data_IF_908058806557
#
_entry.id   IF_908058806557
#
_cell.length_a   1.000
_cell.length_b   1.000
_cell.length_c   1.000
_cell.angle_alpha   90.00
_cell.angle_beta   90.00
_cell.angle_gamma   90.00
#
_symmetry.space_group_name_H-M   'P 1'
#
loop_
_entity.id
_entity.type
_entity.pdbx_description
1 polymer ?
#
# COMPACT_ATOMS: atom_id res chain seq x y z
N UNK A 1 -11.86 17.66 -28.47
CA UNK A 1 -12.98 16.90 -28.97
C UNK A 1 -13.50 15.99 -27.52
N UNK A 2 -14.65 16.39 -26.91
CA UNK A 2 -14.47 15.71 -25.78
C UNK A 2 -15.04 13.82 -25.98
N UNK A 3 -14.09 12.95 -25.43
CA UNK A 3 -14.62 11.08 -25.31
C UNK A 3 -16.27 11.29 -25.24
N UNK A 4 -16.52 11.04 -26.52
CA UNK A 4 -18.18 10.18 -26.44
C UNK A 4 -17.46 8.78 -25.20
N UNK A 5 -17.74 8.74 -24.22
CA UNK A 5 -18.00 7.23 -23.63
C UNK A 5 -19.22 6.38 -24.35
N UNK A 6 -18.76 5.52 -23.77
CA UNK A 6 -19.71 4.39 -24.50
C UNK A 6 -20.92 4.24 -23.13
N UNK A 7 -22.03 4.66 -23.05
CA UNK A 7 -23.16 3.43 -22.04
C UNK A 7 -24.03 3.23 -22.65
N UNK A 8 -24.24 1.79 -22.81
CA UNK A 8 -23.65 1.09 -21.40
C UNK A 8 -22.20 0.42 -21.68
N UNK A 9 -21.53 -0.32 -20.32
CA UNK A 9 -20.52 -0.62 -20.82
C UNK A 9 -20.34 -2.34 -21.11
N UNK A 10 -19.71 -2.77 -22.19
CA UNK A 10 -20.17 -4.05 -22.03
C UNK A 10 -18.73 -4.41 -22.05
N UNK A 11 -18.80 -5.18 -20.59
CA UNK A 11 -17.43 -5.67 -20.12
C UNK A 11 -17.69 -7.09 -19.55
N UNK A 12 -17.26 -8.17 -20.28
CA UNK A 12 -17.49 -9.50 -20.17
C UNK A 12 -16.26 -9.94 -19.94
N UNK A 13 -15.02 -9.72 -19.89
CA UNK A 13 -13.68 -10.14 -19.48
C UNK A 13 -13.10 -9.70 -18.38
N UNK A 14 -12.77 -9.63 -17.18
CA UNK A 14 -12.20 -9.09 -16.53
C UNK A 14 -10.88 -9.64 -15.86
N UNK A 15 -10.13 -8.10 -15.94
CA UNK A 15 -8.22 -8.99 -15.72
C UNK A 15 -8.29 -8.30 -14.20
N UNK A 16 -7.60 -9.18 -13.39
CA UNK A 16 -7.30 -8.71 -11.74
C UNK A 16 -5.56 -8.46 -12.00
N UNK A 17 -5.07 -7.81 -11.63
CA UNK A 17 -3.48 -7.39 -11.79
C UNK A 17 -3.10 -7.63 -10.18
N UNK A 18 -1.87 -8.65 -9.83
CA UNK A 18 -2.22 -9.23 -8.44
C UNK A 18 -3.38 -9.42 -7.64
N UNK A 19 -3.03 -10.64 -6.77
CA UNK A 19 -4.05 -11.39 -5.53
C UNK A 19 -3.31 -11.23 -3.84
N UNK A 20 -3.20 -9.56 -3.86
CA UNK A 20 -2.97 -8.77 -2.63
C UNK A 20 -4.29 -8.74 -2.28
N UNK A 21 -4.64 -7.94 -1.43
CA UNK A 21 -5.93 -7.44 -0.55
C UNK A 21 -6.57 -6.84 -1.66
N UNK A 22 -6.12 -5.91 -2.22
CA UNK A 22 -7.18 -5.56 -3.00
C UNK A 22 -7.47 -6.10 -4.40
N UNK A 23 -7.02 -6.52 -4.52
CA UNK A 23 -6.75 -8.22 -6.04
C UNK A 23 -7.94 -9.07 -5.26
N UNK A 24 -8.49 -9.51 -4.29
CA UNK A 24 -8.55 -10.44 -3.28
C UNK A 24 -10.50 -10.14 -3.58
N UNK A 25 -10.23 -8.53 -2.93
CA UNK A 25 -11.79 -8.22 -2.96
C UNK A 25 -12.27 -7.79 -4.21
N UNK A 26 -11.10 -6.94 -5.30
CA UNK A 26 -12.06 -7.04 -6.20
C UNK A 26 -12.79 -8.31 -7.21
N UNK A 27 -11.68 -8.84 -6.38
CA UNK A 27 -11.84 -10.70 -7.56
C UNK A 27 -14.08 -11.04 -6.84
N UNK A 28 -13.95 -11.06 -5.43
CA UNK A 28 -15.40 -10.67 -5.03
C UNK A 28 -16.59 -10.29 -5.55
N UNK A 29 -16.23 -8.99 -5.13
CA UNK A 29 -17.16 -8.14 -5.65
C UNK A 29 -17.35 -8.03 -7.11
N UNK A 30 -16.75 -8.18 -8.03
CA UNK A 30 -17.05 -8.67 -10.02
C UNK A 30 -17.60 -10.08 -9.55
N UNK A 31 -17.54 -11.22 -9.06
CA UNK A 31 -18.52 -12.16 -9.22
C UNK A 31 -19.14 -12.19 -8.34
N UNK A 32 -19.99 -11.37 -7.09
CA UNK A 32 -20.97 -11.08 -6.70
C UNK A 32 -22.23 -10.26 -7.56
N UNK A 33 -21.41 -9.84 -8.78
CA UNK A 33 -22.21 -9.23 -9.79
C UNK A 33 -23.14 -9.88 -10.61
N UNK A 34 -22.61 -10.98 -11.24
CA UNK A 34 -22.66 -12.25 -11.71
C UNK A 34 -23.01 -11.61 -13.13
N UNK A 35 -22.38 -10.63 -13.42
CA UNK A 35 -22.57 -10.03 -14.87
C UNK A 35 -21.35 -10.14 -15.32
N UNK A 36 -20.51 -10.92 -15.88
CA UNK A 36 -18.92 -11.34 -16.07
C UNK A 36 -19.28 -12.29 -16.27
N UNK A 37 -18.78 -12.61 -17.26
CA UNK A 37 -18.01 -13.82 -18.09
C UNK A 37 -17.31 -14.74 -17.58
N UNK A 38 -16.15 -13.89 -17.31
CA UNK A 38 -14.78 -14.35 -16.87
C UNK A 38 -14.29 -13.41 -16.27
N UNK A 39 -13.54 -13.66 -14.85
CA UNK A 39 -12.94 -13.21 -14.28
C UNK A 39 -11.69 -13.78 -14.23
N UNK A 40 -10.20 -13.13 -14.54
CA UNK A 40 -8.87 -13.85 -14.12
C UNK A 40 -8.41 -12.91 -13.25
N UNK A 41 -7.52 -13.40 -12.37
CA UNK A 41 -6.44 -12.82 -11.46
C UNK A 41 -5.08 -13.23 -11.89
N UNK A 42 -4.35 -12.70 -12.26
CA UNK A 42 -2.72 -12.55 -12.04
C UNK A 42 -2.12 -12.27 -11.10
N UNK A 43 -1.35 -13.73 -10.15
CA UNK A 43 -0.57 -13.20 -9.61
C UNK A 43 1.17 -13.72 -9.63
N UNK A 44 2.20 -13.16 -9.18
CA UNK A 44 3.21 -13.46 -9.96
C UNK A 44 4.28 -14.11 -8.76
N UNK A 45 3.71 -14.18 -7.06
CA UNK A 45 3.96 -14.99 -6.60
C UNK A 45 3.09 -16.75 -6.48
N UNK A 46 4.07 -17.59 -5.77
CA UNK A 46 3.07 -19.16 -5.65
C UNK A 46 2.04 -18.74 -5.02
N UNK A 47 1.58 -17.44 -4.01
CA UNK A 47 0.35 -17.50 -3.53
C UNK A 47 0.22 -16.22 -3.07
N UNK A 48 -1.75 -16.37 -2.94
CA UNK A 48 -1.90 -14.97 -2.07
C UNK A 48 -1.40 -13.90 -1.22
N UNK A 49 -1.58 -12.99 -1.08
CA UNK A 49 -1.36 -12.04 0.15
C UNK A 49 -0.52 -10.68 -0.22
N UNK A 50 -0.44 -10.59 -1.44
CA UNK A 50 0.46 -9.30 -1.78
C UNK A 50 1.57 -9.12 -0.99
N UNK A 51 2.24 -8.08 -0.47
CA UNK A 51 3.19 -7.27 0.77
C UNK A 51 3.27 -8.52 1.96
N UNK A 52 2.00 -9.37 2.24
CA UNK A 52 1.40 -10.46 3.60
C UNK A 52 2.51 -11.44 2.81
N UNK A 53 2.74 -11.98 1.77
CA UNK A 53 3.41 -13.02 1.26
C UNK A 53 4.91 -12.65 1.60
N UNK A 54 5.04 -13.45 2.59
CA UNK A 54 6.62 -12.92 3.14
C UNK A 54 8.13 -14.16 2.34
N UNK A 55 9.24 -13.44 2.33
CA UNK A 55 9.91 -14.02 1.99
C UNK A 55 11.11 -13.52 2.84
N UNK A 56 11.84 -14.67 3.74
CA UNK A 56 13.09 -14.70 4.56
C UNK A 56 14.47 -13.94 3.37
N UNK A 57 14.51 -13.78 2.42
CA UNK A 57 15.86 -13.36 1.60
C UNK A 57 15.20 -11.99 1.03
N UNK A 58 16.21 -10.97 1.35
CA UNK A 58 16.19 -9.59 1.01
C UNK A 58 16.15 -9.56 -0.41
N UNK A 59 15.96 -8.34 -0.94
CA UNK A 59 16.06 -7.54 -2.56
C UNK A 59 17.45 -7.16 -2.10
N UNK A 60 18.27 -7.51 -2.98
CA UNK A 60 19.75 -6.96 -2.90
C UNK A 60 19.82 -5.30 -4.19
N UNK A 61 19.35 -5.37 -4.60
CA UNK A 61 19.02 -4.63 -5.84
C UNK A 61 18.75 -3.00 -5.78
N UNK A 62 18.90 -2.63 -4.06
CA UNK A 62 18.46 -1.30 -4.04
C UNK A 62 19.41 -0.30 -4.93
N UNK A 63 18.56 0.68 -5.68
CA UNK A 63 19.76 1.68 -6.62
C UNK A 63 20.21 2.62 -4.86
N UNK A 64 21.03 3.42 -5.69
CA UNK A 64 21.23 4.82 -4.46
C UNK A 64 22.06 5.59 -5.21
N UNK A 65 21.20 6.60 -5.40
CA UNK A 65 19.81 6.97 -5.30
C UNK A 65 18.98 6.27 -6.09
N UNK A 66 17.28 6.33 -5.13
CA UNK A 66 16.42 5.67 -6.14
C UNK A 66 15.29 6.83 -6.14
N UNK A 67 15.21 7.75 -7.19
CA UNK A 67 14.28 9.00 -7.31
C UNK A 67 13.31 8.61 -8.31
N UNK A 68 13.62 7.79 -9.11
CA UNK A 68 12.87 7.28 -10.42
C UNK A 68 11.58 6.24 -10.16
N UNK A 69 10.43 6.45 -10.74
CA UNK A 69 9.67 5.29 -10.68
C UNK A 69 9.58 4.15 -12.09
N UNK A 70 10.04 4.88 -13.18
CA UNK A 70 10.80 3.46 -14.06
C UNK A 70 12.01 3.00 -14.35
N UNK A 71 12.32 2.74 -12.83
CA UNK A 71 13.40 1.63 -12.39
C UNK A 71 12.89 0.39 -12.71
N UNK A 72 13.82 -0.47 -13.17
CA UNK A 72 12.68 -2.01 -13.64
C UNK A 72 12.85 -2.57 -12.06
N UNK A 73 11.58 -3.05 -12.03
CA UNK A 73 11.55 -3.86 -10.68
C UNK A 73 11.97 -4.87 -10.08
N UNK A 74 12.08 -5.26 -9.17
CA UNK A 74 13.32 -6.44 -8.72
C UNK A 74 12.97 -7.45 -9.13
N UNK A 75 14.37 -8.62 -9.64
CA UNK A 75 13.57 -9.79 -10.41
C UNK A 75 13.30 -10.81 -8.92
N UNK A 76 12.89 -11.76 -9.18
CA UNK A 76 12.13 -12.69 -8.31
C UNK A 76 13.35 -13.22 -7.28
N UNK A 77 13.21 -13.65 -6.11
CA UNK A 77 14.49 -14.68 -6.19
C UNK A 77 13.91 -15.67 -5.48
N UNK A 78 14.71 -16.93 -5.43
CA UNK A 78 14.17 -18.47 -4.95
C UNK A 78 13.81 -18.75 -4.11
N UNK A 79 13.10 -18.79 -3.75
CA UNK A 79 12.56 -19.76 -2.73
C UNK A 79 12.36 -21.17 -2.49
N UNK A 80 12.99 -22.27 -2.53
CA UNK A 80 13.15 -23.69 -3.36
C UNK A 80 12.91 -23.49 -4.81
N UNK A 81 12.30 -24.18 -5.28
CA UNK A 81 11.98 -23.74 -6.95
C UNK A 81 10.62 -23.01 -7.51
N UNK A 82 10.30 -22.46 -6.05
CA UNK A 82 9.46 -21.04 -6.65
C UNK A 82 9.97 -20.22 -6.71
N UNK A 83 9.99 -18.79 -7.72
CA UNK A 83 10.31 -17.57 -8.32
C UNK A 83 9.26 -17.09 -6.75
N UNK A 84 9.68 -15.59 -5.73
CA UNK A 84 9.14 -15.15 -5.21
C UNK A 84 9.66 -13.93 -5.07
N UNK A 85 9.09 -12.87 -5.22
CA UNK A 85 9.33 -11.16 -4.72
C UNK A 85 9.38 -10.71 -3.79
N UNK A 86 10.88 -10.13 -3.08
CA UNK A 86 10.85 -9.37 -2.07
C UNK A 86 9.49 -8.64 -1.66
N UNK A 87 8.94 -8.79 -0.65
CA UNK A 87 8.19 -8.06 0.18
C UNK A 87 9.17 -7.09 1.42
N UNK A 88 8.52 -5.94 1.21
CA UNK A 88 8.64 -5.07 2.42
C UNK A 88 8.36 -5.02 3.77
N UNK A 89 7.75 -6.29 4.04
CA UNK A 89 7.66 -7.11 5.31
C UNK A 89 8.93 -7.88 6.23
N UNK A 90 8.78 -7.86 7.58
CA UNK A 90 9.85 -8.39 8.17
C UNK A 90 9.40 -9.30 9.66
N UNK A 91 10.31 -9.68 10.13
CA UNK A 91 10.04 -11.18 11.08
C UNK A 91 8.79 -10.96 12.03
N UNK A 92 9.16 -10.20 12.75
CA UNK A 92 8.70 -9.58 14.21
C UNK A 92 7.92 -8.09 13.84
N UNK A 93 6.88 -8.11 12.35
CA UNK A 93 6.17 -7.12 12.42
C UNK A 93 4.51 -7.54 12.53
N UNK A 94 4.02 -6.22 13.54
CA UNK A 94 2.88 -6.83 13.57
C UNK A 94 2.01 -5.39 13.15
N UNK A 95 0.88 -5.68 12.33
CA UNK A 95 -0.10 -4.56 12.09
C UNK A 95 -0.13 -3.26 12.99
N UNK A 96 0.17 -1.99 12.51
CA UNK A 96 -0.19 -0.49 12.99
C UNK A 96 -1.73 -0.44 13.29
N UNK A 97 -2.72 -1.29 12.88
CA UNK A 97 -4.23 -1.15 13.21
C UNK A 97 -4.53 -2.74 13.89
N UNK A 98 -5.56 -2.00 14.62
CA UNK A 98 -6.61 -3.33 15.32
C UNK A 98 -7.01 -4.00 14.17
N UNK A 99 -7.02 -5.55 14.92
CA UNK A 99 -7.87 -6.04 13.85
C UNK A 99 -9.38 -6.07 13.51
N UNK A 100 -10.05 -5.44 14.34
CA UNK A 100 -11.36 -5.47 14.19
C UNK A 100 -11.63 -4.31 13.32
N UNK A 101 -11.22 -3.00 12.95
CA UNK A 101 -11.58 -2.47 11.90
C UNK A 101 -10.64 -2.86 10.53
N UNK A 102 -9.43 -3.33 10.69
CA UNK A 102 -8.54 -3.96 9.10
C UNK A 102 -9.43 -5.15 9.10
N UNK A 103 -10.02 -5.79 9.30
CA UNK A 103 -10.76 -6.91 8.82
C UNK A 103 -11.79 -6.44 7.26
N UNK A 104 -12.20 -7.58 6.45
CA UNK A 104 -12.95 -7.57 5.17
C UNK A 104 -14.20 -7.79 6.19
N UNK A 105 -14.92 -7.32 5.18
CA UNK A 105 -16.78 -6.90 5.97
C UNK A 105 -17.45 -8.65 6.24
N UNK A 106 -17.08 -9.65 5.32
CA UNK A 106 -17.25 -10.97 5.22
C UNK A 106 -16.45 -11.95 6.27
N UNK A 107 -15.33 -11.90 6.85
CA UNK A 107 -14.16 -12.59 7.80
C UNK A 107 -13.59 -11.86 8.66
N UNK A 108 -14.27 -12.45 9.92
CA UNK A 108 -13.26 -12.23 11.02
C UNK A 108 -12.22 -12.88 11.26
N UNK A 109 -11.17 -11.74 12.13
CA UNK A 109 -9.63 -12.18 12.62
C UNK A 109 -10.12 -13.29 14.10
N UNK A 110 -9.16 -14.27 13.72
CA UNK A 110 -9.42 -15.27 15.21
C UNK A 110 -9.62 -14.39 16.05
N UNK A 111 -10.71 -14.08 17.03
CA UNK A 111 -11.24 -13.54 18.37
C UNK A 111 -10.04 -13.72 19.28
N UNK A 112 -9.34 -14.89 19.54
CA UNK A 112 -8.49 -15.43 20.70
C UNK A 112 -6.71 -14.60 20.15
N UNK A 113 -6.80 -14.07 19.21
CA UNK A 113 -5.59 -13.56 18.10
C UNK A 113 -5.50 -12.44 19.29
N UNK A 114 -4.00 -11.73 18.58
CA UNK A 114 -3.70 -10.35 19.32
C UNK A 114 -4.37 -9.09 18.52
N UNK A 115 -4.77 -8.25 19.20
CA UNK A 115 -5.72 -6.99 18.83
C UNK A 115 -4.50 -6.26 17.50
N UNK A 116 -3.37 -6.39 17.41
CA UNK A 116 -2.54 -6.27 16.19
C UNK A 116 -2.01 -7.35 15.53
N UNK A 117 -2.58 -7.91 14.96
CA UNK A 117 -1.87 -9.63 14.65
C UNK A 117 -0.47 -9.14 13.73
N UNK A 118 0.14 -10.49 14.02
CA UNK A 118 1.48 -10.20 13.34
C UNK A 118 1.23 -10.51 11.92
N UNK A 119 2.38 -10.61 11.31
CA UNK A 119 2.94 -10.78 10.05
C UNK A 119 2.00 -11.79 9.02
N UNK A 120 2.05 -12.96 9.81
CA UNK A 120 1.76 -14.69 9.89
C UNK A 120 0.71 -14.68 10.29
N UNK A 121 0.00 -14.00 11.17
CA UNK A 121 -1.47 -14.11 11.23
C UNK A 121 -2.44 -13.24 10.03
N UNK A 122 -2.11 -12.06 9.14
CA UNK A 122 -2.27 -11.46 8.55
C UNK A 122 -2.31 -12.52 7.27
N UNK A 123 -0.91 -13.06 7.08
CA UNK A 123 -1.07 -13.99 5.72
C UNK A 123 -2.24 -15.02 5.79
N UNK A 124 -2.58 -15.72 6.73
CA UNK A 124 -2.78 -16.58 6.95
C UNK A 124 -4.63 -16.47 6.86
N UNK A 125 -5.04 -15.15 7.46
CA UNK A 125 -6.11 -14.26 6.76
C UNK A 125 -6.70 -14.07 5.62
N UNK A 126 -5.54 -13.63 5.22
CA UNK A 126 -5.76 -13.38 3.46
C UNK A 126 -5.90 -14.85 2.44
N UNK A 127 -4.99 -15.72 3.40
CA UNK A 127 -5.57 -16.94 2.51
C UNK A 127 -6.82 -18.30 2.66
N UNK A 128 -7.16 -17.60 3.91
CA UNK A 128 -8.68 -17.89 4.26
C UNK A 128 -9.66 -17.13 3.47
N UNK A 129 -9.22 -15.87 3.24
CA UNK A 129 -10.26 -15.03 2.74
C UNK A 129 -10.20 -15.16 0.89
N UNK A 130 -9.39 -15.80 0.71
CA UNK A 130 -9.26 -15.92 -0.98
C UNK A 130 -10.18 -17.06 -1.21
N UNK A 131 -10.22 -17.90 -0.28
CA UNK A 131 -10.59 -19.59 -0.28
C UNK A 131 -11.81 -19.66 -1.78
N UNK A 132 -12.53 -18.79 -1.62
CA UNK A 132 -13.77 -18.77 -2.75
C UNK A 132 -13.67 -18.24 -3.89
N UNK A 133 -12.56 -17.13 -4.09
CA UNK A 133 -12.07 -16.82 -5.32
C UNK A 133 -10.67 -17.33 -5.79
N UNK A 134 -9.90 -18.68 -5.01
CA UNK A 134 -8.78 -18.87 -5.55
C UNK A 134 -8.55 -19.55 -6.66
N UNK A 135 -9.77 -20.14 -7.13
CA UNK A 135 -9.77 -20.89 -8.65
C UNK A 135 -9.65 -20.17 -9.60
N UNK A 136 -9.87 -17.94 -9.69
CA UNK A 136 -9.59 -17.33 -10.49
C UNK A 136 -7.98 -16.98 -10.59
N UNK A 137 -7.20 -17.62 -10.06
CA UNK A 137 -5.72 -17.30 -9.71
C UNK A 137 -5.22 -17.65 -10.45
N UNK A 138 -4.29 -17.27 -11.53
CA UNK A 138 -3.19 -17.38 -12.58
C UNK A 138 -1.89 -17.48 -11.16
N UNK A 139 -1.17 -18.41 -10.35
CA UNK A 139 -0.43 -18.03 -9.62
C UNK A 139 1.32 -17.99 -10.83
N UNK A 140 2.07 -17.65 -10.07
CA UNK A 140 3.81 -17.63 -10.47
C UNK A 140 3.14 -16.83 -12.07
N UNK A 141 2.60 -15.90 -12.10
CA UNK A 141 2.09 -15.75 -13.66
C UNK A 141 2.31 -14.00 -13.29
N UNK A 142 3.12 -14.07 -14.21
CA UNK A 142 3.61 -12.01 -14.09
C UNK A 142 3.37 -11.40 -15.60
N UNK A 143 2.46 -10.05 -15.20
CA UNK A 143 1.92 -9.43 -16.22
C UNK A 143 3.16 -8.75 -16.92
N UNK A 144 4.01 -9.05 -18.04
CA UNK A 144 4.81 -8.35 -18.15
C UNK A 144 4.56 -6.66 -19.25
N UNK A 145 3.58 -6.99 -20.13
CA UNK A 145 2.39 -5.80 -20.57
C UNK A 145 1.15 -5.65 -20.87
N UNK A 146 0.53 -4.66 -20.50
CA UNK A 146 -0.54 -4.13 -21.08
C UNK A 146 -0.75 -2.94 -21.65
N UNK A 147 -1.52 -3.59 -23.13
CA UNK A 147 -1.93 -1.94 -24.25
C UNK A 147 -3.32 -1.86 -24.58
N UNK A 148 -3.74 -0.83 -24.20
CA UNK A 148 -4.79 -0.19 -24.80
C UNK A 148 -4.97 -0.16 -26.27
N UNK A 149 -6.00 -0.96 -26.72
CA UNK A 149 -6.38 -1.27 -28.48
C UNK A 149 -7.87 -0.69 -28.20
N UNK A 150 -7.83 0.44 -29.32
CA UNK A 150 -10.08 0.60 -29.24
C UNK A 150 -10.44 0.18 -30.57
N UNK A 151 -11.40 -0.61 -29.81
CA UNK A 151 -12.58 -0.67 -30.93
C UNK A 151 -13.90 -0.18 -31.27
N UNK A 152 -13.92 0.62 -32.32
CA UNK A 152 -14.57 1.77 -32.05
C UNK A 152 -14.45 2.56 -31.31
N UNK A 153 -15.92 2.73 -30.03
CA UNK A 153 -15.76 3.67 -28.85
C UNK A 153 -15.48 2.58 -27.42
N UNK A 154 -14.86 1.46 -27.62
CA UNK A 154 -15.01 0.47 -26.20
C UNK A 154 -13.00 0.19 -26.29
N UNK A 155 -12.44 0.58 -25.29
CA UNK A 155 -11.33 0.07 -24.77
C UNK A 155 -10.98 -1.63 -24.71
N UNK A 156 -10.53 -2.00 -24.93
CA UNK A 156 -9.54 -3.42 -25.29
C UNK A 156 -8.57 -3.42 -24.53
N UNK A 157 -8.13 -4.04 -23.90
CA UNK A 157 -6.09 -4.50 -23.14
C UNK A 157 -6.00 -5.54 -23.01
N UNK A 158 -5.21 -5.06 -24.42
CA UNK A 158 -4.45 -6.81 -24.61
C UNK A 158 -3.38 -6.93 -23.33
N UNK A 159 -3.26 -7.78 -22.80
CA UNK A 159 -1.97 -8.38 -21.68
C UNK A 159 -1.73 -9.75 -21.87
N UNK A 160 0.16 -9.59 -21.55
CA UNK A 160 1.06 -10.36 -22.48
C UNK A 160 1.92 -11.12 -20.61
N UNK A 161 1.71 -12.29 -20.75
CA UNK A 161 2.22 -12.58 -19.40
C UNK A 161 2.76 -13.67 -19.28
N UNK A 162 3.91 -13.96 -18.52
CA UNK A 162 4.66 -15.02 -18.48
C UNK A 162 4.61 -15.72 -16.88
N UNK A 163 4.45 -17.31 -17.39
CA UNK A 163 4.54 -18.20 -16.12
C UNK A 163 5.98 -18.33 -15.82
N UNK A 164 6.21 -18.01 -14.35
CA UNK A 164 7.47 -17.87 -13.88
C UNK A 164 8.25 -19.06 -13.52
N UNK A 165 7.36 -20.29 -13.47
CA UNK A 165 7.96 -21.38 -13.50
C UNK A 165 8.63 -22.55 -14.63
N UNK A 166 7.63 -21.87 -16.11
CA UNK A 166 8.54 -22.55 -17.37
C UNK A 166 9.04 -21.59 -17.95
N UNK A 167 8.68 -20.27 -17.69
CA UNK A 167 8.47 -19.50 -19.19
C UNK A 167 7.81 -19.47 -20.17
N UNK A 168 7.02 -19.94 -19.66
CA UNK A 168 5.36 -20.01 -21.28
C UNK A 168 4.87 -18.32 -21.28
N UNK A 169 5.19 -17.92 -22.53
CA UNK A 169 4.78 -16.41 -22.36
C UNK A 169 3.02 -16.97 -23.39
N UNK A 170 2.04 -16.08 -22.72
CA UNK A 170 0.88 -16.14 -23.06
C UNK A 170 -0.19 -14.26 -23.47
N UNK A 171 -1.08 -14.37 -24.31
CA UNK A 171 -1.48 -12.58 -24.17
C UNK A 171 -2.93 -13.15 -24.77
N UNK A 172 -3.65 -12.22 -24.19
CA UNK A 172 -5.44 -12.36 -23.63
C UNK A 172 -5.63 -10.97 -23.64
N UNK A 173 -7.07 -10.95 -24.30
CA UNK A 173 -7.73 -9.61 -24.69
C UNK A 173 -8.89 -9.62 -23.32
N UNK A 174 -8.66 -8.40 -22.69
CA UNK A 174 -9.42 -8.11 -22.05
C UNK A 174 -10.53 -7.12 -21.68
N UNK A 175 -12.12 -7.14 -21.27
CA UNK A 175 -12.67 -5.50 -21.37
C UNK A 175 -12.46 -4.31 -20.78
N UNK A 176 -12.18 -4.65 -19.38
CA UNK A 176 -11.52 -4.27 -18.23
C UNK A 176 -10.18 -4.55 -17.53
N UNK A 177 -9.87 -4.06 -16.80
CA UNK A 177 -8.75 -4.51 -15.56
C UNK A 177 -8.93 -3.35 -14.60
N UNK A 178 -8.45 -4.44 -13.46
CA UNK A 178 -8.47 -3.82 -12.23
C UNK A 178 -6.28 -3.77 -11.36
N UNK A 179 -5.97 -2.97 -12.03
CA UNK A 179 -4.40 -2.81 -11.25
C UNK A 179 -4.35 -2.83 -9.68
N UNK A 180 -4.45 -3.67 -9.22
CA UNK A 180 -4.25 -4.28 -7.69
C UNK A 180 -2.71 -4.76 -7.70
N UNK A 181 -1.81 -4.51 -8.22
CA UNK A 181 -0.25 -4.32 -8.16
C UNK A 181 0.50 -4.08 -6.97
N UNK A 182 -0.18 -3.26 -6.18
CA UNK A 182 0.52 -2.68 -4.76
C UNK A 182 1.05 -1.15 -4.87
N UNK A 183 1.67 -0.52 -4.51
CA UNK A 183 2.71 0.33 -4.49
C UNK A 183 3.86 0.36 -3.58
N UNK A 184 4.27 -0.96 -2.95
CA UNK A 184 5.11 -0.91 -2.24
C UNK A 184 6.74 -1.62 -2.58
N UNK A 185 6.75 -1.59 -3.74
CA UNK A 185 7.65 -2.65 -5.04
C UNK A 185 8.98 -1.66 -5.14
N UNK A 186 8.43 -0.01 -5.75
CA UNK A 186 9.99 0.61 -5.94
C UNK A 186 10.34 1.05 -4.51
N UNK A 187 11.03 1.24 -4.11
CA UNK A 187 11.80 2.01 -3.14
C UNK A 187 12.19 3.26 -3.39
N UNK A 188 12.30 4.51 -2.38
CA UNK A 188 12.49 5.62 -2.42
C UNK A 188 13.86 6.22 -1.62
N UNK A 189 14.74 6.39 -1.96
CA UNK A 189 15.99 6.92 -1.75
C UNK A 189 16.44 8.02 -2.09
N UNK A 190 16.68 9.67 -1.45
CA UNK A 190 17.03 10.90 -2.44
C UNK A 190 17.90 10.54 -2.36
N UNK A 191 18.05 11.87 -3.73
CA UNK A 191 19.65 11.93 -4.05
C UNK A 191 20.14 13.39 -3.51
N UNK A 192 21.01 13.13 -2.41
CA UNK A 192 21.54 13.75 -1.52
C UNK A 192 23.42 13.75 -1.67
N UNK A 193 23.67 14.95 -1.91
CA UNK A 193 25.31 15.25 -2.27
C UNK A 193 26.43 14.18 -1.60
N UNK A 194 26.95 13.58 -2.83
CA UNK A 194 27.67 12.54 -2.67
C UNK A 194 27.62 10.78 -2.34
N UNK A 195 26.38 11.00 -2.35
CA UNK A 195 25.84 9.77 -2.33
C UNK A 195 25.56 8.84 -2.86
N UNK A 196 26.36 8.82 -4.57
CA UNK A 196 26.84 7.85 -5.13
C UNK A 196 28.25 7.43 -5.26
N UNK A 197 29.14 8.48 -5.27
CA UNK A 197 30.37 8.34 -4.46
C UNK A 197 30.48 7.71 -3.33
N UNK A 198 30.18 8.00 -2.12
CA UNK A 198 29.60 7.08 -1.08
C UNK A 198 29.48 5.43 -0.81
N UNK A 199 28.17 5.31 -1.63
CA UNK A 199 28.19 4.21 -2.07
C UNK A 199 28.81 3.43 -3.06
N UNK A 200 29.50 3.68 -3.81
CA UNK A 200 29.94 3.11 -4.20
C UNK A 200 31.70 2.73 -3.65
N UNK A 201 32.15 3.75 -2.90
CA UNK A 201 33.35 3.26 -1.25
C UNK A 201 32.65 2.36 -0.84
N UNK A 202 31.27 2.38 -0.37
CA UNK A 202 31.09 1.62 0.89
C UNK A 202 29.93 0.51 0.52
N UNK A 203 29.65 -0.17 -0.51
CA UNK A 203 28.53 -0.93 -0.69
C UNK A 203 27.99 -1.35 0.42
N UNK A 204 27.06 -1.67 0.46
CA UNK A 204 25.78 -2.35 1.93
C UNK A 204 25.62 -1.60 2.84
N UNK A 205 26.70 -0.62 3.03
CA UNK A 205 26.00 0.62 4.07
C UNK A 205 25.04 1.27 3.97
N UNK A 206 24.37 1.78 2.76
CA UNK A 206 23.24 2.57 2.39
C UNK A 206 22.11 1.24 2.19
N UNK A 207 21.10 0.96 2.78
CA UNK A 207 20.38 0.18 2.74
C UNK A 207 18.51 0.73 2.73
N UNK A 208 17.57 0.17 2.06
CA UNK A 208 16.00 0.41 2.52
C UNK A 208 15.15 -0.13 3.62
N UNK A 209 14.68 -0.07 3.87
CA UNK A 209 13.69 -0.55 5.15
C UNK A 209 12.70 -1.86 4.04
N UNK A 210 13.12 -2.01 2.74
CA UNK A 210 12.38 -2.90 1.94
C UNK A 210 13.18 -4.25 2.29
N UNK A 211 14.93 -4.23 2.15
CA UNK A 211 15.79 -5.45 2.57
C UNK A 211 15.70 -5.70 4.42
N UNK A 212 15.28 -4.89 5.09
CA UNK A 212 15.04 -5.39 6.62
C UNK A 212 14.44 -6.60 6.76
N UNK A 213 15.11 -7.13 7.81
CA UNK A 213 14.18 -8.72 8.20
C UNK A 213 14.35 -8.53 9.08
N UNK A 214 15.75 -8.76 10.68
CA UNK A 214 15.77 -8.98 11.76
C UNK A 214 16.79 -8.13 12.13
N UNK A 215 16.18 -7.43 13.27
CA UNK A 215 17.46 -6.56 14.26
C UNK A 215 18.49 -6.99 14.81
N UNK A 216 18.89 -8.16 14.59
CA UNK A 216 20.09 -9.28 14.75
C UNK A 216 21.30 -8.59 13.65
N UNK A 217 20.77 -8.25 12.87
CA UNK A 217 21.49 -8.06 11.34
C UNK A 217 22.27 -6.72 11.67
N UNK A 218 21.92 -5.90 12.65
CA UNK A 218 22.37 -4.95 13.08
C UNK A 218 23.07 -4.82 14.94
N UNK A 219 23.39 -5.65 15.29
CA UNK A 219 24.24 -6.34 15.92
C UNK A 219 25.82 -5.37 16.15
N UNK A 220 25.62 -4.51 17.18
CA UNK A 220 27.08 -3.83 17.23
C UNK A 220 27.54 -2.89 16.40
N UNK A 221 26.74 -2.57 15.23
CA UNK A 221 26.62 -1.44 14.53
C UNK A 221 26.51 -0.47 14.94
N UNK A 222 27.33 0.77 14.35
CA UNK A 222 26.78 1.95 14.38
C UNK A 222 25.72 2.14 13.39
N UNK A 223 24.75 2.88 13.45
CA UNK A 223 23.51 3.06 13.19
C UNK A 223 22.81 4.04 12.90
N UNK A 224 22.64 4.40 11.46
CA UNK A 224 21.50 6.07 11.42
C UNK A 224 20.57 5.30 10.65
N UNK A 225 19.00 5.21 11.02
CA UNK A 225 17.69 5.39 10.20
C UNK A 225 17.14 6.93 10.21
N UNK A 226 16.82 6.44 8.53
CA UNK A 226 16.17 7.85 7.98
C UNK A 226 14.88 8.02 7.76
N UNK A 227 14.02 8.67 8.67
CA UNK A 227 12.44 8.91 8.64
C UNK A 227 12.01 8.63 9.79
N UNK A 228 10.63 8.91 10.54
CA UNK A 228 9.96 8.60 11.61
C UNK A 228 8.55 8.18 11.15
N UNK A 229 8.01 7.59 10.21
CA UNK A 229 6.94 7.51 9.78
C UNK A 229 6.65 5.89 10.41
N UNK A 230 5.87 5.58 10.32
CA UNK A 230 5.26 3.97 10.96
C UNK A 230 6.55 3.13 11.08
N UNK A 231 7.43 2.72 9.34
CA UNK A 231 8.32 1.86 9.27
C UNK A 231 9.49 2.11 10.41
N UNK A 232 10.00 3.53 9.71
CA UNK A 232 11.03 4.06 10.58
C UNK A 232 11.21 3.81 12.23
N UNK A 233 9.81 4.02 12.76
CA UNK A 233 9.94 4.28 14.21
C UNK A 233 10.15 2.51 14.86
N UNK A 234 8.62 1.56 14.07
CA UNK A 234 8.95 0.36 14.29
C UNK A 234 10.40 -0.17 14.25
N UNK A 235 10.94 -0.27 13.32
CA UNK A 235 12.49 -0.26 12.78
C UNK A 235 13.67 -0.12 13.47
N UNK A 236 13.06 1.01 13.85
CA UNK A 236 14.32 2.06 15.07
C UNK A 236 14.74 1.05 15.95
N UNK A 237 12.77 1.16 16.74
CA UNK A 237 12.78 0.73 18.10
C UNK A 237 12.95 -1.19 18.61
N UNK A 238 13.16 -1.77 17.40
CA UNK A 238 13.51 -2.91 17.53
C UNK A 238 15.36 -2.84 17.05
N UNK A 239 16.05 -2.02 16.28
CA UNK A 239 17.58 -2.08 16.20
C UNK A 239 18.19 -1.68 17.41
N UNK A 240 17.59 -0.47 17.97
CA UNK A 240 18.28 0.39 19.12
C UNK A 240 18.68 -0.58 20.27
N UNK A 241 17.94 -2.01 20.56
CA UNK A 241 18.47 -3.01 21.26
C UNK A 241 19.33 -3.47 21.09
N UNK A 242 19.62 -3.36 19.86
CA UNK A 242 21.13 -4.66 19.35
C UNK A 242 21.93 -3.59 18.86
N UNK A 243 21.88 -2.92 18.62
CA UNK A 243 23.16 -1.70 17.90
C UNK A 243 23.58 -1.09 18.53
N UNK A 244 25.05 -0.55 18.06
CA UNK A 244 25.71 0.30 19.41
C UNK A 244 24.89 1.92 19.85
N UNK A 245 24.76 1.41 20.87
CA UNK A 245 24.27 2.67 21.23
C UNK A 245 24.56 4.51 21.53
N UNK A 246 24.43 5.43 21.05
CA UNK A 246 22.83 5.24 20.43
C UNK A 246 22.81 4.75 19.02
N UNK A 247 21.30 4.66 19.01
CA UNK A 247 21.08 4.84 17.13
C UNK A 247 20.84 6.05 16.86
N UNK A 248 20.94 6.61 16.40
CA UNK A 248 20.68 7.81 15.47
C UNK A 248 19.40 7.43 14.35
N UNK A 249 18.51 8.40 14.74
CA UNK A 249 17.28 8.75 13.75
C UNK A 249 17.30 10.08 13.35
N UNK A 250 17.51 10.46 11.62
CA UNK A 250 17.65 11.25 11.43
C UNK A 250 15.84 11.78 10.73
N UNK A 251 15.40 13.12 11.22
CA UNK A 251 14.10 13.19 10.62
C UNK A 251 14.24 14.28 9.96
N UNK A 252 13.33 14.94 9.24
CA UNK A 252 12.31 15.95 9.13
C UNK A 252 12.06 17.06 9.66
N UNK A 253 11.10 16.59 10.30
CA UNK A 253 10.08 17.06 11.37
C UNK A 253 10.11 16.28 12.55
N UNK A 254 9.99 16.51 13.70
CA UNK A 254 10.18 16.26 15.35
C UNK A 254 9.15 15.42 15.41
N UNK A 255 9.85 14.03 16.07
CA UNK A 255 9.21 12.75 16.64
C UNK A 255 8.63 13.19 17.59
N UNK A 256 6.98 13.13 17.81
CA UNK A 256 6.48 12.88 18.90
C UNK A 256 7.36 12.28 20.26
N UNK A 257 7.11 13.15 21.43
CA UNK A 257 8.51 12.72 22.63
C UNK A 257 8.35 11.29 23.30
N UNK A 258 7.11 10.81 23.59
CA UNK A 258 6.77 9.35 23.78
C UNK A 258 7.18 8.40 22.90
N UNK A 259 6.93 8.36 21.48
CA UNK A 259 7.69 7.68 20.30
C UNK A 259 8.94 7.82 20.38
N UNK A 260 9.40 8.90 20.71
CA UNK A 260 10.71 9.40 20.56
C UNK A 260 11.65 8.23 21.73
N UNK A 261 10.88 8.29 23.01
CA UNK A 261 11.01 6.95 24.50
C UNK A 261 11.28 5.88 24.34
N UNK A 262 10.08 5.43 23.43
CA UNK A 262 9.91 4.35 22.81
C UNK A 262 10.89 3.68 22.00
N UNK A 263 10.91 4.53 20.94
CA UNK A 263 12.75 3.87 19.96
C UNK A 263 13.78 4.26 21.06
N UNK A 264 13.91 4.39 21.66
CA UNK A 264 15.26 4.72 22.33
C UNK A 264 16.17 5.29 21.72
N UNK A 265 16.04 6.19 20.82
CA UNK A 265 16.98 6.74 19.33
C UNK A 265 17.80 8.58 20.34
N UNK A 266 18.71 8.66 19.69
CA UNK A 266 19.09 9.92 19.29
C UNK A 266 18.13 10.28 17.80
N UNK A 267 17.40 11.58 18.00
CA UNK A 267 16.90 12.09 16.97
C UNK A 267 18.18 13.09 16.21
N UNK A 268 18.31 12.94 15.28
CA UNK A 268 19.18 14.39 14.47
C UNK A 268 18.50 15.02 13.20
N UNK A 269 18.71 16.13 12.89
CA UNK A 269 18.65 16.59 11.81
C UNK A 269 18.78 15.69 10.74
N UNK A 270 18.04 16.14 9.21
CA UNK A 270 18.14 15.33 7.61
C UNK A 270 19.78 15.61 7.84
N UNK A 271 19.82 14.51 6.54
CA UNK A 271 21.16 14.27 6.19
C UNK A 271 21.53 15.78 4.79
N UNK A 272 22.67 16.30 4.67
CA UNK A 272 23.00 17.43 4.12
C UNK A 272 23.92 16.80 3.10
N UNK A 273 24.89 16.13 3.57
CA UNK A 273 26.33 15.57 2.73
C UNK A 273 26.80 14.19 3.04
N UNK A 274 27.09 13.33 2.13
CA UNK A 274 27.94 11.83 2.63
C UNK A 274 29.06 12.43 2.18
N UNK A 275 29.87 11.99 3.65
CA UNK A 275 31.23 12.03 3.87
C UNK A 275 31.82 11.11 3.30
N UNK A 276 32.49 10.70 2.28
CA UNK A 276 33.01 9.25 1.56
C UNK A 276 34.33 8.82 2.70
N UNK A 277 35.40 9.91 2.54
CA UNK A 277 36.86 9.05 3.48
C UNK A 277 36.18 8.64 4.94
N UNK A 278 34.93 9.43 5.34
CA UNK A 278 35.11 9.51 7.08
C UNK A 278 34.13 8.01 6.94
N UNK A 279 33.35 7.42 6.24
CA UNK A 279 32.04 7.18 5.86
C UNK A 279 31.10 7.35 6.87
N UNK A 280 31.04 8.65 6.54
CA UNK A 280 29.56 9.38 7.86
C UNK A 280 29.22 10.15 6.78
N UNK A 281 27.86 10.74 7.56
CA UNK A 281 27.48 12.58 6.76
C UNK A 281 27.32 13.43 7.89
N UNK A 282 27.54 14.18 7.18
CA UNK A 282 27.12 15.74 7.66
C UNK A 282 25.59 15.94 7.42
N UNK A 283 25.17 16.61 8.77
CA UNK A 283 23.53 16.40 8.90
C UNK A 283 23.29 18.51 8.63
N UNK A 284 22.16 18.62 8.36
CA UNK A 284 21.64 19.96 7.82
C UNK A 284 22.16 21.22 8.95
N UNK A 285 22.34 20.99 10.03
CA UNK A 285 22.70 21.81 11.38
C UNK A 285 24.55 22.02 11.42
N UNK A 286 24.98 20.81 10.51
CA UNK A 286 26.32 20.76 10.54
C UNK A 286 27.03 20.08 11.23
N UNK A 287 26.44 19.21 11.89
CA UNK A 287 27.06 18.18 12.78
C UNK A 287 27.60 17.00 12.06
N UNK A 288 28.62 16.20 12.03
CA UNK A 288 29.32 14.99 11.62
C UNK A 288 29.40 14.40 12.06
N UNK A 289 28.87 13.08 11.62
CA UNK A 289 28.60 11.42 12.21
C UNK A 289 29.83 11.32 11.01
N UNK A 290 30.66 10.16 11.96
CA UNK A 290 31.50 9.43 11.32
C UNK A 290 31.49 8.02 11.62
N UNK A 291 31.91 6.96 10.70
CA UNK A 291 32.31 5.37 10.78
C UNK A 291 30.67 4.97 11.44
N UNK A 292 29.82 5.31 10.40
CA UNK A 292 28.73 4.66 10.00
C UNK A 292 28.74 3.09 9.45
N UNK A 293 28.33 2.10 9.78
CA UNK A 293 28.47 0.92 9.51
C UNK A 293 27.12 0.49 8.96
N UNK A 294 25.92 1.15 9.23
CA UNK A 294 24.62 0.98 8.63
C UNK A 294 23.87 2.36 8.25
N UNK A 295 23.20 2.48 7.01
CA UNK A 295 22.35 4.22 6.89
C UNK A 295 21.20 2.93 6.60
N UNK A 296 19.77 3.51 7.00
CA UNK A 296 19.10 2.43 6.63
C UNK A 296 17.46 3.81 6.59
N UNK A 297 17.42 3.51 4.90
CA UNK A 297 16.31 4.43 4.86
C UNK A 297 15.16 3.92 4.82
N UNK A 298 14.21 4.90 5.42
CA UNK A 298 12.73 4.12 6.18
C UNK A 298 11.77 5.28 5.14
N UNK A 299 12.34 5.58 3.97
CA UNK A 299 11.75 6.79 3.25
C UNK A 299 10.23 6.63 2.16
N UNK A 300 10.27 5.47 2.19
CA UNK A 300 8.82 5.00 1.80
C UNK A 300 8.81 4.64 0.38
N UNK A 301 7.87 4.65 -0.94
CA UNK A 301 7.91 3.68 -2.24
C UNK A 301 7.29 4.84 -3.03
N UNK A 302 7.17 4.17 -4.41
CA UNK A 302 7.54 5.14 -5.11
C UNK A 302 6.10 4.62 -5.99
N UNK A 303 4.82 4.94 -6.53
CA UNK A 303 3.91 4.71 -7.55
C UNK A 303 4.56 4.32 -8.70
N UNK A 304 4.42 2.61 -8.95
CA UNK A 304 5.03 2.35 -10.95
C UNK A 304 4.27 1.25 -11.25
N UNK A 305 3.93 1.59 -12.68
CA UNK A 305 3.34 0.84 -13.27
C UNK A 305 3.81 0.09 -14.76
N UNK A 306 5.04 -0.63 -14.52
CA UNK A 306 6.00 -0.72 -15.08
C UNK A 306 5.77 -1.70 -16.65
N UNK A 307 4.59 -2.56 -16.51
CA UNK A 307 3.33 -2.72 -17.42
C UNK A 307 2.84 -1.78 -18.30
N UNK A 308 2.40 -0.86 -18.09
CA UNK A 308 1.83 0.65 -18.65
C UNK A 308 2.28 1.54 -19.37
N UNK A 309 3.33 1.17 -19.36
CA UNK A 309 4.80 2.26 -20.26
C UNK A 309 4.11 2.80 -21.44
N UNK A 310 3.19 2.04 -22.11
CA UNK A 310 2.46 2.35 -23.46
C UNK A 310 1.09 3.11 -23.52
N UNK A 311 0.60 3.32 -21.72
CA UNK A 311 -0.68 4.09 -22.16
C UNK A 311 -0.08 5.36 -22.07
N UNK A 312 -0.76 6.75 -22.90
CA UNK A 312 -0.32 8.50 -22.84
C UNK A 312 -1.72 8.63 -22.98
N UNK A 313 -1.85 9.82 -21.77
CA UNK A 313 -0.59 10.28 -20.96
C UNK A 313 -0.46 9.31 -20.22
N UNK A 314 0.98 9.50 -19.88
CA UNK A 314 1.86 8.44 -18.86
C UNK A 314 0.99 8.30 -16.97
N UNK A 315 0.74 7.61 -16.69
CA UNK A 315 0.44 7.76 -15.49
C UNK A 315 0.93 8.25 -13.84
N UNK A 316 2.59 8.25 -14.01
CA UNK A 316 3.25 8.79 -13.15
C UNK A 316 4.21 9.77 -14.03
N UNK A 317 5.05 10.73 -13.07
CA UNK A 317 6.18 11.60 -13.48
C UNK A 317 7.19 11.07 -12.58
N UNK A 318 7.28 11.36 -11.66
CA UNK A 318 8.56 11.50 -10.32
C UNK A 318 7.81 9.65 -9.29
N UNK A 319 6.34 9.27 -9.38
CA UNK A 319 6.13 8.32 -8.34
C UNK A 319 5.47 8.62 -7.08
N UNK A 320 5.51 10.03 -7.23
CA UNK A 320 4.63 10.40 -6.08
C UNK A 320 2.93 10.62 -6.04
N UNK A 321 2.71 11.12 -7.14
CA UNK A 321 1.41 10.58 -7.59
C UNK A 321 0.91 9.89 -8.88
N UNK A 322 -0.58 9.32 -8.86
CA UNK A 322 -0.56 8.49 -9.86
C UNK A 322 -2.01 9.57 -11.01
N UNK A 323 -1.72 10.15 -11.92
CA UNK A 323 -2.43 11.12 -13.26
C UNK A 323 -3.47 10.56 -13.44
N UNK A 324 -4.81 11.69 -13.84
CA UNK A 324 -5.98 10.80 -14.74
C UNK A 324 -6.50 9.73 -13.94
N UNK A 325 -7.11 10.30 -12.66
CA UNK A 325 -7.59 9.58 -11.68
C UNK A 325 -9.31 10.06 -11.13
N UNK A 326 -10.05 9.81 -10.93
CA UNK A 326 -11.52 10.15 -10.67
C UNK A 326 -11.22 9.67 -9.06
N UNK A 327 -11.49 9.78 -8.04
CA UNK A 327 -11.50 9.03 -6.61
C UNK A 327 -10.50 8.58 -6.21
N UNK A 328 -9.30 8.88 -6.89
CA UNK A 328 -8.27 7.92 -6.38
C UNK A 328 -8.69 6.40 -6.99
N UNK A 329 -9.33 6.31 -8.16
CA UNK A 329 -9.73 4.69 -8.78
C UNK A 329 -9.47 4.55 -9.76
N UNK A 330 -10.52 5.07 -11.07
CA UNK A 330 -11.04 4.95 -12.03
C UNK A 330 -10.07 6.34 -12.94
N UNK A 331 -9.49 5.37 -13.80
CA UNK A 331 -8.89 6.14 -15.40
C UNK A 331 -10.08 7.49 -15.58
N UNK A 332 -9.45 8.29 -15.72
CA UNK A 332 -10.69 9.42 -16.48
C UNK A 332 -11.29 9.29 -17.86
N UNK A 333 -10.24 9.41 -19.11
CA UNK A 333 -10.31 8.28 -20.42
C UNK A 333 -10.68 7.51 -20.39
N UNK A 334 -10.23 6.56 -19.74
CA UNK A 334 -10.49 4.71 -19.68
C UNK A 334 -11.55 4.00 -18.36
N UNK A 335 -12.10 4.82 -18.40
CA UNK A 335 -13.31 3.99 -17.08
C UNK A 335 -13.10 2.49 -16.73
N UNK A 336 -12.68 1.68 -17.98
CA UNK A 336 -12.72 0.19 -18.00
C UNK A 336 -11.16 -0.06 -17.05
N UNK A 337 -10.05 1.16 -17.14
CA UNK A 337 -8.89 0.54 -15.91
C UNK A 337 -9.09 1.60 -14.37
N UNK A 338 -9.06 0.85 -13.79
CA UNK A 338 -9.24 0.98 -12.21
C UNK A 338 -7.78 0.65 -11.19
N UNK A 339 -7.40 1.52 -10.39
CA UNK A 339 -6.37 1.12 -9.18
C UNK A 339 -6.90 1.60 -7.70
N UNK A 340 -7.03 0.53 -7.25
CA UNK A 340 -7.45 0.07 -5.92
C UNK A 340 -6.59 0.47 -5.21
N UNK A 341 -6.33 1.09 -3.59
CA UNK A 341 -5.96 0.35 -2.88
C UNK A 341 -4.18 1.24 -3.08
N UNK A 342 -4.40 3.04 -4.02
CA UNK A 342 -3.58 3.96 -4.22
C UNK A 342 -3.57 4.78 -2.63
N UNK A 343 -5.26 5.23 -2.07
CA UNK A 343 -5.14 6.08 -1.07
C UNK A 343 -3.81 5.34 0.09
N UNK A 344 -3.37 6.14 0.59
CA UNK A 344 -2.35 6.10 1.70
C UNK A 344 -2.41 7.04 3.38
N UNK A 345 -2.22 6.33 4.36
CA UNK A 345 -2.33 6.34 6.03
C UNK A 345 -4.07 5.87 5.84
N UNK A 346 -4.78 5.11 5.08
CA UNK A 346 -5.77 4.59 5.52
C UNK A 346 -5.79 3.00 5.82
N UNK A 347 -7.17 2.51 5.75
CA UNK A 347 -6.79 1.18 6.46
C UNK A 347 -7.37 0.38 5.34
N UNK A 348 -6.73 -0.43 5.03
CA UNK A 348 -6.29 -0.71 3.19
C UNK A 348 -7.73 -1.79 2.63
N UNK A 349 -8.20 -2.66 3.61
CA UNK A 349 -8.94 -4.21 3.29
C UNK A 349 -10.64 -3.26 3.43
N UNK A 350 -10.96 -2.42 4.41
CA UNK A 350 -12.17 -2.16 4.01
C UNK A 350 -12.32 -0.95 2.87
N UNK A 351 -11.30 -0.42 2.80
CA UNK A 351 -11.24 0.54 1.51
C UNK A 351 -11.45 -0.02 0.22
N UNK A 352 -10.41 -1.28 -0.13
CA UNK A 352 -10.62 -1.75 -1.47
C UNK A 352 -11.64 -2.46 -1.35
N UNK A 353 -12.70 -2.85 -0.13
CA UNK A 353 -13.94 -3.65 -0.67
C UNK A 353 -14.90 -2.57 -0.89
N UNK A 354 -14.45 -1.62 -0.32
CA UNK A 354 -15.39 0.01 -0.66
C UNK A 354 -15.32 0.28 -1.83
N UNK A 355 -13.92 0.67 -2.60
CA UNK A 355 -13.80 0.63 -4.39
C UNK A 355 -14.53 -0.61 -5.44
N UNK A 356 -13.80 -1.84 -4.46
CA UNK A 356 -14.41 -2.83 -5.07
C UNK A 356 -15.93 -3.11 -5.43
N UNK A 357 -16.75 -2.41 -4.71
CA UNK A 357 -18.00 -2.14 -5.08
C UNK A 357 -18.70 -1.59 -6.07
N UNK A 358 -17.97 -0.31 -5.72
CA UNK A 358 -18.38 0.88 -6.57
C UNK A 358 -18.22 0.69 -8.16
N UNK A 359 -16.66 0.11 -8.35
CA UNK A 359 -16.31 -0.23 -9.88
C UNK A 359 -17.14 -1.42 -10.63
N UNK A 360 -17.45 -2.87 -9.76
CA UNK A 360 -17.79 -4.11 -10.16
C UNK A 360 -19.36 -3.48 -10.77
N UNK A 361 -20.07 -2.37 -9.99
CA UNK A 361 -21.13 -1.87 -10.29
C UNK A 361 -21.34 -0.94 -11.37
N UNK A 362 -20.20 -0.12 -11.38
CA UNK A 362 -20.14 0.67 -12.58
C UNK A 362 -20.11 -0.30 -14.21
N UNK A 363 -19.05 -0.74 -13.84
CA UNK A 363 -18.58 -2.31 -15.40
C UNK A 363 -19.80 -3.12 -15.06
N UNK A 364 -20.80 -3.65 -14.39
CA UNK A 364 -22.29 -3.91 -14.63
C UNK A 364 -23.65 -2.97 -15.12
N UNK A 365 -23.53 -1.85 -15.26
CA UNK A 365 -24.52 -0.97 -15.82
C UNK A 365 -25.13 -0.72 -14.56
N UNK A 366 -25.30 -1.15 -13.54
CA UNK A 366 -25.97 -0.46 -12.58
C UNK A 366 -26.11 0.20 -11.46
N UNK A 367 -24.44 1.29 -11.68
CA UNK A 367 -23.98 2.69 -11.22
C UNK A 367 -23.41 3.12 -12.67
N UNK A 368 -23.75 5.09 -12.29
CA UNK A 368 -23.01 5.30 -13.37
C UNK A 368 -21.89 6.15 -12.47
N UNK A 369 -21.13 6.60 -13.95
CA UNK A 369 -19.84 7.31 -13.10
C UNK A 369 -20.28 8.67 -13.64
N UNK A 370 -20.02 9.95 -13.20
CA UNK A 370 -20.17 11.41 -13.74
C UNK A 370 -19.27 11.67 -15.40
N UNK A 371 -19.70 12.72 -15.81
CA UNK A 371 -19.40 12.98 -16.79
C UNK A 371 -17.58 13.47 -17.00
N UNK A 372 -17.12 13.09 -18.04
CA UNK A 372 -15.32 13.45 -17.87
C UNK A 372 -15.16 14.45 -17.43
N UNK A 373 -15.22 15.66 -17.89
CA UNK A 373 -15.36 16.92 -17.40
C UNK A 373 -15.80 17.27 -16.14
N UNK A 374 -16.83 16.55 -15.24
CA UNK A 374 -17.10 16.26 -14.40
C UNK A 374 -15.98 15.97 -13.36
N UNK A 375 -15.42 14.36 -13.65
CA UNK A 375 -14.56 13.73 -12.99
C UNK A 375 -12.97 14.38 -13.19
N UNK A 376 -12.53 15.27 -14.38
CA UNK A 376 -11.59 15.63 -14.23
C UNK A 376 -11.40 17.20 -13.44
N UNK A 377 -12.64 17.51 -13.33
CA UNK A 377 -12.38 19.20 -12.25
C UNK A 377 -12.30 18.53 -11.02
N UNK A 378 -12.67 17.35 -10.26
CA UNK A 378 -12.84 16.93 -8.98
C UNK A 378 -11.00 16.34 -9.14
N UNK A 379 -10.59 15.85 -10.15
CA UNK A 379 -8.68 15.42 -9.98
C UNK A 379 -8.59 16.97 -9.81
N UNK A 380 -8.49 18.08 -10.59
CA UNK A 380 -7.79 19.15 -10.97
C UNK A 380 -8.41 20.11 -9.26
N UNK A 381 -9.08 20.11 -8.24
CA UNK A 381 -9.49 20.56 -6.95
C UNK A 381 -9.19 19.50 -6.44
N UNK A 382 -8.86 18.75 -6.53
CA UNK A 382 -8.07 17.56 -5.62
C UNK A 382 -6.36 17.98 -5.49
N UNK A 383 -6.06 17.89 -6.50
CA UNK A 383 -4.91 18.56 -7.10
C UNK A 383 -4.34 19.88 -5.97
N UNK A 384 -5.13 20.66 -6.04
CA UNK A 384 -4.99 21.77 -5.70
C UNK A 384 -5.07 22.10 -4.16
N UNK A 385 -5.95 21.03 -3.52
CA UNK A 385 -6.27 20.77 -2.23
C UNK A 385 -5.57 20.31 -1.45
N UNK A 386 -4.49 18.87 -2.17
CA UNK A 386 -3.70 18.17 -1.25
C UNK A 386 -2.12 18.39 -1.66
N UNK A 387 -1.78 19.05 -3.18
CA UNK A 387 -0.18 18.87 -4.03
C UNK A 387 0.06 18.02 -3.46
N UNK A 388 1.44 18.11 -3.30
CA UNK A 388 2.21 16.84 -3.57
C UNK A 388 1.69 15.19 -2.56
N UNK A 389 0.80 15.70 -1.71
CA UNK A 389 0.35 14.39 -0.61
C UNK A 389 -0.75 13.86 -1.90
N UNK A 390 -1.14 14.08 -3.12
CA UNK A 390 -2.67 13.78 -3.24
C UNK A 390 -3.20 12.56 -2.94
N UNK A 391 -2.03 11.56 -2.84
CA UNK A 391 -2.95 10.09 -2.28
C UNK A 391 -2.81 10.18 -0.72
N UNK A 392 -2.93 10.92 0.07
CA UNK A 392 -2.26 11.13 1.24
C UNK A 392 -3.38 11.50 1.79
N UNK A 393 -4.18 10.37 2.58
CA UNK A 393 -5.38 11.06 3.38
C UNK A 393 -5.03 11.64 4.95
N UNK A 394 -6.14 12.45 5.37
CA UNK A 394 -5.48 13.11 6.83
C UNK A 394 -5.87 12.19 7.64
N UNK A 395 -6.34 12.13 9.21
CA UNK A 395 -6.64 11.33 10.13
C UNK A 395 -8.30 11.41 9.81
N UNK A 396 -8.86 10.08 10.16
CA UNK A 396 -9.89 9.66 10.29
C UNK A 396 -10.36 10.08 8.34
N UNK A 397 -9.84 10.51 7.52
CA UNK A 397 -10.18 10.74 5.74
C UNK A 397 -10.65 9.32 5.51
N UNK A 398 -10.14 8.14 5.75
CA UNK A 398 -10.65 6.69 5.43
C UNK A 398 -12.03 6.43 5.64
N UNK A 399 -12.38 6.67 6.71
CA UNK A 399 -13.77 7.13 7.09
C UNK A 399 -14.59 7.96 6.61
N UNK A 400 -14.14 8.74 6.27
CA UNK A 400 -15.08 9.77 5.02
C UNK A 400 -15.33 8.94 3.96
N UNK A 401 -13.62 8.93 3.38
CA UNK A 401 -13.96 7.83 2.46
C UNK A 401 -14.79 6.42 1.94
N UNK A 402 -14.85 5.58 2.95
CA UNK A 402 -15.96 4.54 3.14
C UNK A 402 -17.23 5.23 3.24
N UNK A 403 -17.64 5.99 3.82
CA UNK A 403 -19.06 6.50 3.88
C UNK A 403 -19.13 6.93 2.81
N UNK A 404 -18.10 7.77 1.69
CA UNK A 404 -18.57 8.30 0.48
C UNK A 404 -18.54 7.40 -0.75
N UNK A 405 -17.76 5.85 -0.74
CA UNK A 405 -18.52 5.33 -1.42
C UNK A 405 -19.09 4.05 -1.31
N UNK A 406 -19.48 3.83 0.15
CA UNK A 406 -20.86 3.54 0.44
C UNK A 406 -22.32 3.69 -0.38
N UNK A 407 -22.21 4.93 0.36
CA UNK A 407 -23.60 6.11 -0.41
C UNK A 407 -23.39 5.63 -1.65
N UNK A 408 -22.28 6.18 -2.70
CA UNK A 408 -22.41 6.18 -4.02
C UNK A 408 -23.34 4.43 -4.35
N UNK A 409 -22.39 3.37 -4.02
CA UNK A 409 -22.49 2.37 -4.27
C UNK A 409 -23.88 1.58 -4.01
N UNK A 410 -24.51 2.05 -2.47
CA UNK A 410 -26.15 2.05 -1.99
C UNK A 410 -27.11 2.47 -3.35
N UNK A 411 -26.64 3.83 -4.37
CA UNK A 411 -27.17 4.46 -5.61
C UNK A 411 -27.51 3.61 -6.45
N UNK A 412 -26.84 2.33 -6.21
CA UNK A 412 -27.45 1.16 -8.07
C UNK A 412 -28.49 0.71 -7.86
N UNK A 413 -28.82 1.05 -8.88
CA UNK A 413 -30.27 0.06 -9.51
C UNK A 413 -30.42 -1.15 -9.68
N UNK A 414 -29.65 -1.94 -9.12
CA UNK A 414 -29.48 -3.52 -9.07
C UNK A 414 -29.18 -3.79 -7.30
N UNK A 415 -29.83 -4.65 -7.00
CA UNK A 415 -29.79 -5.37 -5.61
C UNK A 415 -28.83 -6.63 -5.97
N UNK A 416 -27.80 -6.79 -6.78
CA UNK A 416 -26.49 -7.69 -6.91
C UNK A 416 -25.49 -6.91 -6.27
N UNK A 417 -24.39 -7.91 -5.79
CA UNK A 417 -23.43 -7.10 -5.08
C UNK A 417 -23.08 -7.75 -4.50
N UNK A 418 -21.76 -7.84 -3.53
CA UNK A 418 -21.75 -7.55 -2.36
C UNK A 418 -22.15 -6.30 -1.88
N UNK A 419 -22.39 -6.19 -0.35
CA UNK A 419 -22.67 -4.62 0.75
C UNK A 419 -21.31 -3.84 0.93
N UNK A 420 -21.22 -2.84 0.27
CA UNK A 420 -19.87 -2.33 0.77
C UNK A 420 -19.63 -2.03 2.32
N UNK A 421 -18.48 -1.83 2.73
CA UNK A 421 -18.13 -1.40 4.05
C UNK A 421 -18.41 -0.23 4.68
N UNK A 422 -19.00 0.01 6.15
CA UNK A 422 -19.09 1.39 6.29
C UNK A 422 -18.70 1.05 8.21
N UNK A 423 -18.18 1.84 8.58
CA UNK A 423 -17.76 1.87 9.20
C UNK A 423 -19.07 2.70 10.75
N UNK A 424 -19.28 2.33 12.22
CA UNK A 424 -20.06 2.53 12.87
C UNK A 424 -19.13 3.70 14.12
N UNK A 425 -19.50 4.13 14.60
CA UNK A 425 -19.01 5.32 15.84
C UNK A 425 -17.87 4.37 16.79
N UNK A 426 -18.24 3.08 17.32
CA UNK A 426 -17.17 2.56 17.59
C UNK A 426 -16.16 2.25 16.99
N UNK A 427 -15.94 2.04 15.55
CA UNK A 427 -14.82 1.85 14.94
C UNK A 427 -14.30 2.70 14.49
N UNK A 428 -15.26 3.82 14.12
CA UNK A 428 -14.40 5.18 13.68
C UNK A 428 -13.40 5.88 14.86
N UNK A 429 -14.33 4.98 16.08
CA UNK A 429 -13.78 5.76 17.33
C UNK A 429 -11.80 5.24 17.53
N UNK A 430 -12.18 3.75 17.24
CA UNK A 430 -10.81 3.04 16.94
C UNK A 430 -9.78 3.74 16.11
N UNK A 431 -10.57 3.89 15.36
CA UNK A 431 -9.18 4.84 14.46
C UNK A 431 -8.80 5.64 14.55
N UNK A 432 -9.79 6.38 15.20
CA UNK A 432 -9.39 8.04 16.30
C UNK A 432 -8.44 7.08 16.68
N UNK A 433 -7.96 6.32 18.01
CA UNK A 433 -6.91 6.12 18.99
C UNK A 433 -5.97 5.20 18.94
N UNK A 434 -5.68 4.14 17.46
CA UNK A 434 -4.54 3.21 16.96
C UNK A 434 -3.32 3.45 16.92
N UNK A 435 -2.97 4.95 16.99
CA UNK A 435 -1.69 5.32 17.39
C UNK A 435 -1.39 5.34 18.82
N UNK A 436 -2.23 5.61 19.88
CA UNK A 436 -1.82 5.38 21.14
C UNK A 436 -1.97 4.02 21.67
N UNK A 437 -3.06 3.11 21.47
CA UNK A 437 -3.39 1.87 21.44
C UNK A 437 -2.19 1.06 20.97
N UNK A 438 -1.81 1.27 19.80
CA UNK A 438 -0.43 0.50 19.09
C UNK A 438 0.69 0.63 19.90
N UNK A 439 0.80 2.00 20.53
CA UNK A 439 2.23 2.48 21.06
C UNK A 439 1.63 1.40 22.77
N UNK A 440 1.05 1.85 23.36
CA UNK A 440 0.23 0.65 24.39
C UNK A 440 0.94 -0.71 24.23
N UNK A 441 0.11 -1.30 23.14
CA UNK A 441 0.49 -2.37 22.85
C UNK A 441 2.20 -2.78 22.46
N UNK A 442 2.82 -2.17 22.22
CA UNK A 442 4.50 -2.04 22.11
C UNK A 442 4.83 -2.15 23.46
N UNK A 443 4.47 -1.53 24.26
CA UNK A 443 5.31 -1.20 25.80
C UNK A 443 4.80 -2.06 27.19
N UNK A 444 3.93 -2.48 26.38
CA UNK A 444 3.03 -4.05 27.95
C UNK A 444 3.21 -5.46 26.95
N UNK A 445 4.54 -5.57 25.97
CA UNK A 445 4.90 -6.50 25.39
C UNK A 445 4.53 -6.98 24.43
N UNK A 446 3.09 -6.39 23.79
CA UNK A 446 2.91 -7.37 22.31
C UNK A 446 1.85 -8.27 22.59
N UNK A 447 1.29 -8.52 23.36
CA UNK A 447 -0.22 -9.49 24.48
C UNK A 447 -0.84 -9.48 24.32
N UNK A 448 -1.55 -7.89 24.54
CA UNK A 448 -2.99 -7.80 24.08
C UNK A 448 -3.85 -8.42 22.95
N UNK A 449 -4.97 -8.87 23.73
CA UNK A 449 -5.95 -9.73 22.67
C UNK A 449 -7.09 -8.45 22.15
N UNK A 450 -7.23 -7.32 23.13
CA UNK A 450 -8.10 -6.58 23.02
C UNK A 450 -8.08 -5.17 23.30
N UNK A 451 -8.81 -3.98 23.23
CA UNK A 451 -8.25 -2.52 23.25
C UNK A 451 -8.40 -2.04 24.53
N UNK A 452 -9.72 -2.91 25.61
CA UNK A 452 -9.82 -3.20 26.61
C UNK A 452 -8.56 -3.33 27.55
N UNK A 453 -7.94 -4.42 27.20
CA UNK A 453 -6.84 -5.46 28.14
C UNK A 453 -5.57 -3.62 27.84
N UNK A 454 -5.30 -3.25 27.05
CA UNK A 454 -4.39 -1.58 26.86
C UNK A 454 -5.03 -0.40 27.22
N UNK A 455 -6.37 -0.90 28.27
CA UNK A 455 -7.12 0.41 28.86
C UNK A 455 -7.61 1.13 28.11
N UNK A 456 -8.38 0.48 27.09
CA UNK A 456 -9.39 1.79 26.13
C UNK A 456 -10.55 0.96 25.77
N UNK A 457 -12.04 2.07 26.08
CA UNK A 457 -12.81 1.54 26.36
C UNK A 457 -13.83 2.62 25.68
N UNK A 458 -14.64 2.31 24.47
CA UNK A 458 -15.27 3.08 23.67
C UNK A 458 -16.53 3.94 24.87
N UNK A 459 -16.88 4.99 24.83
CA UNK A 459 -18.03 5.74 25.43
C UNK A 459 -19.10 6.36 24.90
N UNK A 460 -19.80 6.18 24.43
CA UNK A 460 -21.08 6.19 23.46
C UNK A 460 -21.11 8.37 23.72
N UNK A 461 -21.22 9.03 23.46
CA UNK A 461 -21.34 10.62 23.46
C UNK A 461 -22.64 10.33 24.39
N UNK A 462 -22.80 11.56 25.43
CA UNK A 462 -23.91 11.73 26.44
C UNK A 462 -24.63 12.50 25.02
N UNK A 463 -25.85 12.27 25.52
CA UNK A 463 -27.11 12.73 24.61
C UNK A 463 -27.22 14.35 24.95
N UNK A 464 -26.73 14.92 25.92
CA UNK A 464 -26.32 16.77 25.76
C UNK A 464 -25.37 16.96 24.76
N UNK A 465 -24.41 15.94 23.94
CA UNK A 465 -23.20 16.59 23.43
C UNK A 465 -23.27 16.57 21.87
N UNK A 466 -24.88 15.88 21.43
CA UNK A 466 -25.45 15.71 20.32
C UNK A 466 -26.17 17.00 19.23
N UNK A 467 -26.68 17.86 20.63
CA UNK A 467 -27.73 18.87 20.03
C UNK A 467 -26.61 20.29 19.91
N UNK A 468 -25.44 20.12 20.21
CA UNK A 468 -24.57 21.37 20.11
C UNK A 468 -23.45 21.14 18.48
N UNK A 469 -23.61 20.46 18.05
CA UNK A 469 -23.12 20.41 16.59
C UNK A 469 -23.85 20.79 15.29
N UNK A 470 -25.21 21.43 15.63
CA UNK A 470 -26.81 21.16 14.48
C UNK A 470 -26.69 22.65 14.48
N UNK A 471 -25.76 23.89 14.55
CA UNK A 471 -25.47 25.09 14.38
C UNK A 471 -24.53 25.67 13.56
#
# INVERSE_FOLDING_TARGET
>A
MGSVRPEPFDVKKVAVIGAGPCGLSAAKYLLAQQAFESVVVFEQNPEVGGVWYYSRQPSDNAQVPQVSPFYPPDPPVRSGDKPVFASPMYEVLHTNIPWTIMKYGDLDFPHDGLIFPSRADVQEYLVKYSQDVRHLVKFSTQVKSMTLRQEGLQDRWDIETENLLDGQQSKETFDAVVVANGHYATTHIPDVKNIKEFNAAHPGVITHSKSYRVPEDYAGKKVLVVGNAASGLDIASQISRHCKSPLLLSVHEPTPEENLAHVGAEEVPAIEEFLVEERGVRLSNGRVEKDLDAILYCTGYLFTFPFLETLTPGLVSDGRRVYGLYKHLFHIDHPTLVFPGLPIRVVPFPVSEAQAAVFARVWSNSLSLPPVEEMSRWEEDEAERRGKAFHVFPKLGDADLLDEFHEWATNSSSEKGKEPPVWDNVQKWQRGIYVEAKLKFELTGRKAKSLEELGFTYQPPSEVESEQDIV
#
